data_IF_982124372985
#
_entry.id   IF_982124372985
#
_cell.length_a   1.000
_cell.length_b   1.000
_cell.length_c   1.000
_cell.angle_alpha   90.00
_cell.angle_beta   90.00
_cell.angle_gamma   90.00
#
_symmetry.space_group_name_H-M   'P 1'
#
loop_
_entity.id
_entity.type
_entity.pdbx_description
1 polymer ?
#
# COMPACT_ATOMS: atom_id res chain seq x y z
N UNK A 1 20.03 5.64 -7.00
CA UNK A 1 20.50 5.09 -6.01
C UNK A 1 19.09 4.05 -5.82
N UNK A 2 19.70 2.28 -5.75
CA UNK A 2 19.08 1.17 -5.20
C UNK A 2 18.06 1.84 -4.06
N UNK A 3 16.65 1.15 -4.53
CA UNK A 3 15.72 0.79 -2.73
C UNK A 3 16.68 0.72 -1.46
N UNK A 4 17.42 -0.21 -1.63
CA UNK A 4 19.00 -0.69 -0.24
C UNK A 4 19.41 0.11 0.16
N UNK A 5 19.55 1.10 -0.60
CA UNK A 5 20.51 2.31 0.07
C UNK A 5 19.48 3.61 0.40
N UNK A 6 18.43 3.69 0.68
CA UNK A 6 17.52 4.32 0.60
C UNK A 6 17.76 4.96 2.71
N UNK A 7 18.64 5.55 3.14
CA UNK A 7 18.87 5.52 4.57
C UNK A 7 17.71 6.24 5.29
N UNK A 8 17.10 7.25 4.91
CA UNK A 8 15.93 7.96 5.24
C UNK A 8 14.79 7.04 5.95
N UNK A 9 14.07 7.32 7.07
CA UNK A 9 13.30 6.34 7.78
C UNK A 9 11.94 7.24 6.99
N UNK A 10 12.14 8.44 6.98
CA UNK A 10 10.56 9.34 6.41
C UNK A 10 10.86 9.84 5.27
N UNK A 11 9.85 10.54 4.43
CA UNK A 11 10.02 11.23 3.49
C UNK A 11 9.01 12.95 4.47
N UNK A 12 9.07 14.06 4.85
CA UNK A 12 8.87 15.37 4.76
C UNK A 12 7.75 15.98 3.83
N UNK A 13 6.76 16.00 3.58
CA UNK A 13 6.06 16.76 2.61
C UNK A 13 5.42 17.82 3.39
N UNK A 14 5.09 18.91 2.51
CA UNK A 14 4.42 20.29 3.03
C UNK A 14 3.03 20.08 2.47
N UNK A 15 2.00 19.94 3.49
CA UNK A 15 0.95 19.80 2.98
C UNK A 15 -0.10 21.31 3.10
N UNK A 16 -0.34 21.30 1.84
CA UNK A 16 -1.34 23.13 1.97
C UNK A 16 -2.51 22.60 1.43
N UNK A 17 -3.60 23.66 1.67
CA UNK A 17 -4.64 23.94 0.84
C UNK A 17 -4.56 24.53 -0.53
N UNK A 18 -5.01 24.11 -1.43
CA UNK A 18 -4.75 24.45 -2.90
C UNK A 18 -4.89 26.07 -3.04
N UNK A 19 -6.18 26.58 -2.41
CA UNK A 19 -6.12 28.29 -2.66
C UNK A 19 -7.50 28.43 -1.35
N UNK A 20 -7.54 29.85 -0.59
CA UNK A 20 -8.92 29.75 0.18
C UNK A 20 -9.93 29.23 -0.30
N UNK A 21 -10.41 29.11 -1.51
CA UNK A 21 -11.88 28.47 -1.54
C UNK A 21 -12.01 27.08 -1.17
N UNK A 22 -10.61 26.02 -1.84
CA UNK A 22 -10.54 25.16 -1.31
C UNK A 22 -10.77 25.03 0.52
N UNK A 23 -10.01 26.13 1.30
CA UNK A 23 -9.67 25.74 2.44
C UNK A 23 -11.07 25.86 3.31
N UNK A 24 -11.37 26.79 2.45
CA UNK A 24 -13.31 26.98 3.28
C UNK A 24 -14.01 26.12 3.07
N UNK A 25 -13.73 25.40 1.90
CA UNK A 25 -14.68 24.00 1.46
C UNK A 25 -13.73 22.80 2.35
N UNK A 26 -13.30 22.83 2.61
CA UNK A 26 -12.19 21.27 3.08
C UNK A 26 -12.70 21.50 4.99
N UNK A 27 -12.77 22.94 5.33
CA UNK A 27 -13.40 22.93 6.86
C UNK A 27 -14.38 23.32 7.39
N UNK A 28 -15.66 23.42 5.51
CA UNK A 28 -16.93 23.47 6.46
C UNK A 28 -17.56 22.64 7.12
N UNK A 29 -18.66 22.74 7.89
CA UNK A 29 -19.19 21.85 8.64
C UNK A 29 -19.75 20.53 7.77
N UNK A 30 -19.39 20.55 6.74
CA UNK A 30 -19.83 19.70 5.54
C UNK A 30 -18.44 18.13 5.51
N UNK A 31 -17.73 18.21 6.08
CA UNK A 31 -16.52 17.36 6.33
C UNK A 31 -16.39 16.94 8.14
N UNK A 32 -16.49 16.02 8.25
CA UNK A 32 -16.23 14.85 9.32
C UNK A 32 -15.36 15.46 10.45
N UNK A 33 -15.83 16.43 11.40
CA UNK A 33 -14.99 17.01 13.00
C UNK A 33 -13.42 16.24 12.99
N UNK A 34 -13.45 15.04 12.80
CA UNK A 34 -11.89 14.53 13.15
C UNK A 34 -11.31 15.10 12.66
N UNK A 35 -11.35 14.68 11.34
CA UNK A 35 -11.20 15.16 9.61
C UNK A 35 -10.46 16.47 9.97
N UNK A 36 -11.21 17.55 10.12
CA UNK A 36 -11.21 18.82 9.84
C UNK A 36 -10.02 19.17 11.07
N UNK A 37 -10.12 18.54 11.88
CA UNK A 37 -9.27 18.98 13.33
C UNK A 37 -7.68 18.48 12.65
N UNK A 38 -7.23 17.60 12.74
CA UNK A 38 -6.56 16.80 11.72
C UNK A 38 -5.99 17.27 11.03
N UNK A 39 -6.47 17.95 9.48
CA UNK A 39 -6.00 18.67 8.66
C UNK A 39 -5.33 20.38 9.20
N UNK A 40 -5.96 20.88 9.64
CA UNK A 40 -5.71 22.47 10.15
C UNK A 40 -4.16 22.07 11.14
N UNK A 41 -4.12 20.67 12.41
CA UNK A 41 -3.03 20.64 12.36
C UNK A 41 -1.87 19.95 11.13
N UNK A 42 -2.11 19.57 9.70
CA UNK A 42 -1.17 18.82 8.93
C UNK A 42 -0.78 20.39 8.30
N UNK A 43 -2.13 21.36 7.83
CA UNK A 43 -1.30 22.07 7.30
C UNK A 43 -0.13 23.27 7.80
N UNK A 44 0.15 22.93 9.10
CA UNK A 44 0.91 24.19 9.87
C UNK A 44 2.61 23.73 9.72
N UNK A 45 2.72 22.39 9.91
CA UNK A 45 4.02 21.99 9.61
C UNK A 45 4.16 20.55 8.51
N UNK A 46 5.46 20.42 8.26
CA UNK A 46 5.61 18.97 7.25
C UNK A 46 5.01 17.87 7.84
N UNK A 47 4.08 17.70 7.14
CA UNK A 47 4.20 15.62 7.45
C UNK A 47 5.03 15.17 7.50
N UNK A 48 5.58 14.42 8.33
CA UNK A 48 6.41 13.08 7.86
C UNK A 48 5.50 12.04 7.66
N UNK A 49 5.83 11.13 6.58
CA UNK A 49 5.01 9.87 6.02
C UNK A 49 6.38 8.60 6.44
N UNK A 50 5.96 7.83 6.97
CA UNK A 50 7.39 6.71 6.96
C UNK A 50 8.04 6.58 5.47
N UNK A 51 9.20 5.93 5.38
CA UNK A 51 9.21 5.66 4.14
C UNK A 51 8.92 3.92 3.73
N UNK A 52 8.76 3.53 4.64
CA UNK A 52 8.19 2.01 4.37
C UNK A 52 6.27 2.46 4.18
N UNK A 53 5.75 3.22 4.14
CA UNK A 53 4.51 3.36 3.86
C UNK A 53 4.38 4.21 2.34
N UNK A 54 5.46 5.48 2.30
CA UNK A 54 5.78 5.77 0.58
C UNK A 54 5.98 4.50 -0.04
N UNK A 55 6.82 3.39 0.23
CA UNK A 55 7.18 2.38 -0.47
C UNK A 55 6.30 1.67 -0.74
N UNK A 56 5.45 1.15 0.12
CA UNK A 56 4.04 0.55 0.03
C UNK A 56 3.34 0.64 -1.11
N UNK A 57 2.78 1.64 -0.97
CA UNK A 57 1.90 2.33 -2.09
C UNK A 57 2.78 2.50 -3.50
N UNK A 58 4.05 2.79 -3.85
CA UNK A 58 4.71 3.04 -4.67
C UNK A 58 5.47 1.78 -5.29
N UNK A 59 5.54 0.70 -4.97
CA UNK A 59 5.67 -0.75 -5.16
C UNK A 59 4.92 -1.52 -5.30
N UNK A 60 3.94 -1.41 -4.61
CA UNK A 60 2.39 -2.21 -4.96
C UNK A 60 1.16 -1.14 -5.74
N UNK A 61 1.97 -0.01 -6.22
CA UNK A 61 0.67 0.54 -7.01
C UNK A 61 -0.57 -0.04 -7.45
N UNK A 62 -1.22 0.13 -7.33
CA UNK A 62 -2.65 -0.27 -7.67
C UNK A 62 -2.84 -1.71 -7.79
N UNK A 63 -2.05 -2.87 -6.77
CA UNK A 63 -2.39 -4.00 -6.54
C UNK A 63 -3.72 -4.01 -6.21
N UNK A 64 -4.46 -5.19 -6.79
CA UNK A 64 -6.22 -5.38 -6.98
C UNK A 64 -6.73 -5.28 -8.35
N UNK A 65 -5.78 -4.42 -9.55
CA UNK A 65 -5.85 -4.51 -10.49
C UNK A 65 -4.93 -5.33 -11.41
N UNK A 66 -4.78 -5.52 -12.98
CA UNK A 66 -4.48 -6.83 -13.30
C UNK A 66 -2.60 -6.64 -13.16
N UNK A 67 -1.59 -7.58 -13.31
CA UNK A 67 -0.47 -7.82 -12.99
C UNK A 67 0.35 -7.80 -11.60
N UNK A 68 -0.45 -8.54 -11.03
CA UNK A 68 0.06 -9.11 -9.63
C UNK A 68 -0.32 -10.45 -8.86
N UNK A 69 -0.96 -11.40 -10.22
CA UNK A 69 -1.51 -12.27 -10.43
C UNK A 69 -0.50 -13.44 -10.17
N UNK A 70 0.40 -13.40 -10.67
CA UNK A 70 1.22 -14.78 -10.39
C UNK A 70 2.87 -13.84 -9.88
N UNK A 71 3.32 -14.79 -9.45
CA UNK A 71 4.95 -14.46 -9.30
C UNK A 71 5.29 -13.63 -10.35
N UNK A 72 5.66 -13.69 -11.74
CA UNK A 72 6.29 -13.50 -12.56
C UNK A 72 5.87 -11.97 -12.94
N UNK A 73 4.63 -11.69 -12.66
CA UNK A 73 4.33 -10.38 -13.38
C UNK A 73 4.84 -9.26 -11.74
N UNK A 74 4.77 -10.35 -10.70
CA UNK A 74 5.37 -9.29 -9.09
C UNK A 74 6.49 -9.06 -9.65
N UNK A 75 7.12 -10.28 -10.10
CA UNK A 75 8.89 -9.52 -10.29
C UNK A 75 9.15 -8.51 -11.40
N UNK A 76 8.27 -8.73 -12.16
CA UNK A 76 8.58 -7.61 -13.54
C UNK A 76 8.18 -6.43 -12.82
N UNK A 77 7.35 -6.06 -12.01
CA UNK A 77 6.62 -4.80 -11.32
C UNK A 77 7.98 -4.47 -10.66
N UNK A 78 8.44 -5.56 -9.93
CA UNK A 78 9.07 -4.59 -8.32
C UNK A 78 10.53 -4.57 -9.34
N UNK A 79 11.22 -5.18 -10.45
CA UNK A 79 12.14 -4.39 -11.31
C UNK A 79 11.82 -3.29 -11.86
N UNK A 80 10.34 -3.05 -12.20
CA UNK A 80 10.59 -1.76 -13.04
C UNK A 80 10.31 -0.71 -11.90
N UNK A 81 9.79 -0.65 -10.61
CA UNK A 81 9.98 0.13 -10.01
C UNK A 81 11.12 0.22 -9.24
N UNK A 82 12.07 -0.67 -9.28
CA UNK A 82 12.82 -0.45 -8.20
C UNK A 82 14.00 0.16 -8.90
N UNK A 83 14.08 0.36 -10.79
CA UNK A 83 14.42 0.85 -11.47
C UNK A 83 14.08 2.53 -11.31
N UNK A 84 13.01 2.37 -11.15
CA UNK A 84 11.89 4.28 -11.34
C UNK A 84 12.69 4.93 -10.54
N UNK A 85 12.69 4.38 -9.04
CA UNK A 85 13.10 4.62 -7.75
C UNK A 85 14.68 5.21 -7.62
N UNK A 86 15.69 3.99 -8.45
CA UNK A 86 16.95 4.35 -8.79
C UNK A 86 17.55 5.74 -9.29
N UNK A 87 16.65 5.71 -10.48
CA UNK A 87 16.79 6.34 -11.46
C UNK A 87 16.11 7.83 -11.78
N UNK A 88 15.02 7.66 -11.48
CA UNK A 88 14.12 8.93 -11.34
C UNK A 88 13.73 9.43 -10.42
N UNK A 89 14.11 9.31 -9.01
CA UNK A 89 14.09 9.69 -7.60
C UNK A 89 14.99 10.13 -6.89
N UNK A 90 15.35 11.20 -6.09
CA UNK A 90 16.37 11.58 -5.25
C UNK A 90 15.98 11.51 -3.67
N UNK A 91 16.46 10.78 -3.03
CA UNK A 91 16.04 10.72 -1.44
C UNK A 91 16.91 11.41 -1.02
N UNK A 92 16.98 12.53 -0.59
CA UNK A 92 18.28 13.77 0.09
C UNK A 92 18.00 13.70 1.24
N UNK A 93 17.55 12.49 2.52
CA UNK A 93 17.53 12.82 4.06
C UNK A 93 16.71 13.25 4.70
N UNK A 94 15.73 14.24 3.75
CA UNK A 94 14.55 14.91 4.41
C UNK A 94 13.47 14.55 3.36
N UNK A 95 13.51 14.79 2.29
CA UNK A 95 12.18 14.46 1.46
C UNK A 95 12.48 13.51 0.06
N UNK A 96 11.73 13.26 -0.53
CA UNK A 96 11.61 12.77 -2.02
C UNK A 96 11.66 14.25 -3.27
N UNK A 97 12.20 13.78 -3.84
CA UNK A 97 12.48 15.23 -4.65
C UNK A 97 13.23 14.92 -6.49
N UNK A 98 13.13 15.17 -7.53
CA UNK A 98 13.99 14.80 -8.65
C UNK A 98 15.47 15.04 -8.36
N UNK A 99 16.17 14.20 -9.39
CA UNK A 99 17.37 14.15 -9.36
C UNK A 99 17.91 15.34 -10.49
N UNK A 100 17.48 15.51 -11.19
CA UNK A 100 17.64 16.62 -12.14
C UNK A 100 16.43 17.35 -12.69
N UNK A 101 16.86 18.99 -13.73
CA UNK A 101 15.41 19.69 -14.11
C UNK A 101 14.89 18.44 -15.13
N UNK A 102 14.18 18.22 -15.32
CA UNK A 102 13.32 17.50 -16.60
C UNK A 102 11.92 16.68 -16.07
N UNK A 103 11.29 16.15 -17.03
CA UNK A 103 9.86 15.74 -16.56
C UNK A 103 10.13 14.27 -16.71
N UNK A 104 10.34 13.17 -15.61
CA UNK A 104 10.43 12.06 -15.64
C UNK A 104 9.16 11.00 -16.13
N UNK A 105 9.05 10.28 -16.78
CA UNK A 105 8.37 9.39 -17.04
C UNK A 105 6.70 9.54 -16.06
N UNK A 106 5.26 9.57 -17.18
CA UNK A 106 4.63 10.12 -16.51
C UNK A 106 3.89 9.00 -15.22
N UNK A 107 4.43 7.90 -15.46
CA UNK A 107 4.52 6.77 -14.66
C UNK A 107 4.68 7.27 -12.77
N UNK A 108 6.09 7.55 -13.12
CA UNK A 108 6.44 7.68 -12.06
C UNK A 108 5.80 9.05 -11.52
N UNK A 109 5.27 10.33 -11.93
CA UNK A 109 4.68 11.14 -10.92
C UNK A 109 3.54 10.92 -10.78
N UNK A 110 2.88 9.62 -11.45
CA UNK A 110 1.52 8.96 -11.23
C UNK A 110 1.79 8.66 -9.59
N UNK A 111 2.67 7.53 -9.49
CA UNK A 111 2.77 6.78 -8.37
C UNK A 111 3.26 7.36 -7.10
N UNK A 112 4.28 8.56 -7.32
CA UNK A 112 4.84 9.29 -6.79
C UNK A 112 3.51 10.12 -6.15
N UNK A 113 2.44 10.32 -6.70
CA UNK A 113 1.33 11.23 -6.40
C UNK A 113 0.38 10.48 -5.76
N UNK A 114 0.32 9.49 -6.00
CA UNK A 114 -0.70 8.56 -5.19
C UNK A 114 0.02 8.30 -4.25
N UNK A 115 1.18 8.15 -3.52
CA UNK A 115 1.45 7.32 -2.86
C UNK A 115 1.63 8.44 -1.62
N UNK A 116 2.20 9.52 -2.00
CA UNK A 116 1.85 11.01 -1.28
C UNK A 116 0.46 11.20 -1.29
N UNK A 117 -0.60 10.91 -1.39
CA UNK A 117 -1.72 11.51 -1.28
C UNK A 117 -2.35 10.34 -0.74
N UNK A 118 -2.25 9.07 -0.94
CA UNK A 118 -2.64 8.21 0.16
C UNK A 118 -2.50 8.30 1.59
N UNK A 119 -0.89 8.94 1.68
CA UNK A 119 -0.50 8.99 3.00
C UNK A 119 -1.07 9.51 3.66
N UNK A 120 -1.14 10.71 3.16
CA UNK A 120 -2.24 12.28 3.06
C UNK A 120 -3.13 12.14 4.18
N UNK A 121 -4.23 11.13 3.23
CA UNK A 121 -5.37 11.20 3.48
C UNK A 121 -5.42 9.97 4.49
N UNK A 122 -4.73 9.50 4.42
CA UNK A 122 -5.06 8.22 5.33
C UNK A 122 -4.21 8.92 7.25
N UNK A 123 -4.10 9.76 7.24
CA UNK A 123 -3.68 10.45 8.29
C UNK A 123 -5.22 11.63 9.24
N UNK A 124 -5.86 11.78 7.69
CA UNK A 124 -6.97 12.52 8.21
C UNK A 124 -8.25 11.40 8.99
N UNK A 125 -8.30 10.05 8.32
CA UNK A 125 -9.67 9.22 8.92
C UNK A 125 -9.01 8.37 9.34
N UNK A 126 -7.06 7.89 9.77
CA UNK A 126 -6.71 6.93 10.66
C UNK A 126 -7.17 5.52 10.00
N UNK A 127 -6.34 5.31 8.70
CA UNK A 127 -6.80 4.24 7.43
C UNK A 127 -4.96 3.54 7.51
N UNK A 128 -4.82 2.72 6.80
CA UNK A 128 -3.39 2.20 6.50
C UNK A 128 -3.76 1.59 4.95
N UNK A 129 -2.75 1.38 4.44
CA UNK A 129 -2.45 0.45 3.23
C UNK A 129 -3.66 -0.60 3.17
N UNK A 130 -4.33 -1.15 4.21
CA UNK A 130 -5.24 -2.09 3.86
C UNK A 130 -7.13 -2.25 3.75
N UNK A 131 -6.84 -0.34 4.21
CA UNK A 131 -8.12 -0.30 3.79
C UNK A 131 -8.51 0.73 2.53
N UNK A 132 -7.37 0.54 1.33
CA UNK A 132 -7.66 1.02 0.26
C UNK A 132 -7.38 0.10 -0.63
N UNK A 133 -8.10 0.29 -1.59
CA UNK A 133 -8.22 -0.14 -3.16
C UNK A 133 -8.04 0.37 -4.26
N UNK A 134 -7.84 -0.05 -5.23
CA UNK A 134 -8.12 0.97 -6.66
C UNK A 134 -8.72 0.49 -7.53
N UNK A 135 -9.20 1.72 -7.77
CA UNK A 135 -11.09 1.37 -8.95
C UNK A 135 -10.15 0.34 -10.28
N UNK A 136 -10.99 -0.28 -10.27
CA UNK A 136 -10.82 -0.69 -11.64
C UNK A 136 -10.72 0.33 -12.65
N UNK A 137 -10.17 0.34 -13.79
CA UNK A 137 -10.16 1.56 -15.20
C UNK A 137 -11.21 0.88 -15.84
N UNK A 138 -12.08 1.99 -16.03
CA UNK A 138 -13.54 1.92 -16.59
C UNK A 138 -12.69 2.49 -17.98
N UNK A 139 -12.02 1.91 -18.74
CA UNK A 139 -11.92 1.99 -20.53
C UNK A 139 -12.85 2.46 -21.58
N UNK A 140 -13.32 2.59 -22.40
CA UNK A 140 -13.97 2.95 -23.92
C UNK A 140 -14.44 4.49 -23.61
N UNK A 141 -14.98 4.46 -24.85
CA UNK A 141 -15.52 5.93 -25.50
C UNK A 141 -16.81 6.53 -24.18
N UNK A 142 -17.39 5.41 -23.71
CA UNK A 142 -18.78 5.54 -22.82
C UNK A 142 -18.59 5.33 -21.62
N UNK A 143 -17.30 4.95 -21.75
CA UNK A 143 -16.97 4.34 -19.38
C UNK A 143 -17.53 5.58 -18.94
N UNK A 144 -18.19 5.79 -17.27
CA UNK A 144 -18.50 6.24 -16.82
C UNK A 144 -16.90 6.71 -15.94
N UNK A 145 -16.91 8.61 -15.92
CA UNK A 145 -15.80 9.40 -15.53
C UNK A 145 -16.00 8.57 -14.16
N UNK A 146 -15.18 7.72 -13.37
CA UNK A 146 -14.67 8.12 -11.88
C UNK A 146 -13.35 8.81 -11.42
N UNK A 147 -13.01 8.74 -10.21
CA UNK A 147 -11.95 9.06 -9.56
C UNK A 147 -11.04 7.66 -9.72
N UNK A 148 -9.84 8.42 -9.39
CA UNK A 148 -8.48 6.81 -9.59
C UNK A 148 -8.43 6.19 -8.72
N UNK A 149 -8.81 6.27 -7.32
CA UNK A 149 -8.54 5.66 -5.93
C UNK A 149 -10.19 4.74 -5.63
N UNK A 150 -10.26 3.92 -5.17
CA UNK A 150 -11.55 3.74 -4.28
C UNK A 150 -11.44 3.84 -2.69
N UNK A 151 -12.35 4.59 -2.75
CA UNK A 151 -13.66 4.18 -1.75
C UNK A 151 -12.38 3.70 0.02
N UNK A 152 -11.70 4.12 0.76
CA UNK A 152 -11.01 3.68 1.82
C UNK A 152 -12.66 3.83 3.08
N UNK A 153 -12.24 2.86 3.82
CA UNK A 153 -13.91 2.95 5.31
C UNK A 153 -13.31 3.21 6.36
N UNK A 154 -13.05 4.36 7.36
CA UNK A 154 -12.47 4.14 8.39
C UNK A 154 -13.81 3.28 9.11
N UNK A 155 -14.70 2.71 9.34
CA UNK A 155 -15.77 2.15 9.45
C UNK A 155 -16.91 3.07 10.27
N UNK A 156 -16.96 3.86 9.78
CA UNK A 156 -18.04 5.13 9.80
C UNK A 156 -17.92 6.18 8.43
N UNK A 157 -16.71 6.12 8.10
CA UNK A 157 -16.75 7.40 6.47
C UNK A 157 -16.29 6.57 5.51
N UNK A 158 -16.69 6.56 4.56
CA UNK A 158 -16.61 6.01 3.57
C UNK A 158 -15.77 6.88 2.67
N UNK A 159 -14.41 7.42 2.43
CA UNK A 159 -13.48 8.36 1.52
C UNK A 159 -12.91 7.96 0.30
N UNK A 160 -13.30 8.86 -0.85
CA UNK A 160 -12.37 8.69 -1.79
C UNK A 160 -11.57 9.22 -2.15
N UNK A 161 -10.28 9.44 -3.27
CA UNK A 161 -9.08 10.32 -3.20
C UNK A 161 -8.98 10.32 -4.60
N UNK A 162 -8.25 11.20 -5.41
CA UNK A 162 -8.21 11.73 -6.67
C UNK A 162 -6.80 12.06 -6.40
N UNK A 163 -6.00 11.20 -6.94
CA UNK A 163 -4.62 11.58 -6.86
C UNK A 163 -3.77 11.73 -7.83
N UNK A 164 -3.06 13.19 -7.74
CA UNK A 164 -2.46 13.64 -9.25
C UNK A 164 -1.18 14.00 -8.73
N UNK A 165 -0.02 13.34 -9.78
CA UNK A 165 1.65 14.09 -9.65
C UNK A 165 1.86 14.46 -10.92
N UNK A 166 2.59 15.83 -10.25
CA UNK A 166 3.46 16.49 -11.07
C UNK A 166 5.15 16.66 -10.97
N UNK A 167 5.53 16.67 -11.59
CA UNK A 167 7.41 17.29 -11.82
C UNK A 167 7.02 18.44 -12.14
N UNK A 168 7.97 19.70 -11.67
CA UNK A 168 7.94 21.19 -11.88
C UNK A 168 9.31 21.51 -11.54
N UNK A 169 9.37 22.78 -12.17
CA UNK A 169 10.80 23.65 -12.11
C UNK A 169 10.41 24.32 -10.13
N UNK A 170 9.73 24.53 -10.20
CA UNK A 170 9.34 24.93 -8.82
C UNK A 170 8.07 24.51 -7.79
N UNK A 171 8.40 24.04 -6.95
CA UNK A 171 7.17 23.21 -6.20
C UNK A 171 6.27 24.09 -5.46
N UNK A 172 7.52 25.43 -4.65
CA UNK A 172 6.65 26.37 -4.35
C UNK A 172 5.45 27.09 -5.05
N UNK A 173 5.70 26.82 -5.92
CA UNK A 173 4.55 27.63 -7.16
C UNK A 173 3.76 26.86 -8.24
N UNK A 174 2.23 26.95 -8.34
CA UNK A 174 1.23 26.29 -8.77
C UNK A 174 1.45 26.56 -10.23
N UNK A 175 2.56 25.79 -10.66
CA UNK A 175 3.28 25.70 -12.20
C UNK A 175 3.16 24.63 -13.10
N UNK A 176 2.96 24.55 -14.11
CA UNK A 176 2.82 23.25 -15.02
C UNK A 176 1.89 22.75 -15.14
N UNK A 177 1.49 21.66 -15.19
CA UNK A 177 0.57 20.80 -15.23
C UNK A 177 -0.75 20.65 -13.72
N UNK A 178 -0.01 21.43 -12.68
CA UNK A 178 -1.09 21.84 -11.38
C UNK A 178 -2.26 22.60 -11.85
N UNK A 179 -2.48 23.65 -12.60
CA UNK A 179 -3.43 23.82 -12.29
C UNK A 179 -4.64 23.18 -13.84
N UNK A 180 -3.97 22.52 -14.66
CA UNK A 180 -4.86 21.67 -15.10
C UNK A 180 -5.26 20.28 -14.33
N UNK A 181 -3.84 19.67 -13.48
CA UNK A 181 -4.76 19.10 -12.43
C UNK A 181 -5.52 19.34 -11.28
N UNK A 182 -6.12 20.45 -10.93
CA UNK A 182 -7.20 21.22 -10.24
C UNK A 182 -8.41 21.22 -11.16
N UNK A 183 -8.16 21.48 -12.37
CA UNK A 183 -9.52 21.65 -13.41
C UNK A 183 -9.71 20.31 -13.81
N UNK A 184 -8.86 18.85 -13.71
CA UNK A 184 -9.33 17.68 -14.32
C UNK A 184 -10.25 17.25 -12.93
N UNK A 185 -9.66 17.40 -11.18
CA UNK A 185 -10.17 17.05 -10.17
C UNK A 185 -11.69 17.45 -10.26
N UNK A 186 -12.07 18.74 -10.62
CA UNK A 186 -12.79 19.40 -10.37
C UNK A 186 -14.19 19.08 -11.64
N UNK A 187 -13.63 19.08 -13.15
CA UNK A 187 -14.51 18.31 -14.17
C UNK A 187 -15.21 16.69 -13.78
N UNK A 188 -14.00 16.37 -13.44
CA UNK A 188 -14.45 14.70 -12.65
C UNK A 188 -15.68 14.87 -11.45
N UNK A 189 -15.74 15.75 -10.85
CA UNK A 189 -16.79 15.83 -9.54
C UNK A 189 -18.32 16.64 -10.31
N UNK A 190 -17.73 17.56 -11.34
CA UNK A 190 -18.91 18.40 -11.78
C UNK A 190 -19.51 17.65 -12.63
N UNK A 191 -19.08 16.23 -13.42
CA UNK A 191 -19.80 15.30 -14.29
C UNK A 191 -20.37 14.22 -13.59
N UNK A 192 -20.11 13.84 -12.16
CA UNK A 192 -20.84 13.07 -11.12
C UNK A 192 -21.92 13.54 -10.44
N UNK A 193 -22.03 14.43 -10.33
CA UNK A 193 -23.27 15.51 -9.95
C UNK A 193 -24.39 15.81 -10.79
N UNK A 194 -23.62 15.39 -12.10
CA UNK A 194 -25.57 15.83 -12.67
C UNK A 194 -26.29 14.62 -12.29
N UNK A 195 -27.67 15.65 -12.92
CA UNK A 195 -29.00 14.43 -13.02
C UNK A 195 -28.87 13.40 -13.82
N UNK A 196 -29.26 12.61 -13.16
CA UNK A 196 -28.85 11.47 -13.90
C UNK A 196 -28.02 10.12 -14.35
N UNK A 197 -27.09 10.92 -13.57
CA UNK A 197 -25.79 10.43 -13.37
C UNK A 197 -25.40 9.23 -12.36
N UNK A 198 -25.60 8.24 -12.15
CA UNK A 198 -25.61 7.10 -10.83
C UNK A 198 -23.84 6.70 -11.05
N UNK A 199 -23.12 7.70 -10.00
CA UNK A 199 -21.59 7.47 -9.64
C UNK A 199 -21.77 5.53 -8.63
N UNK A 200 -21.04 4.68 -9.56
CA UNK A 200 -20.99 3.60 -9.29
C UNK A 200 -20.04 3.22 -7.60
N UNK A 201 -19.48 4.55 -7.57
CA UNK A 201 -18.52 4.29 -6.11
C UNK A 201 -18.94 5.40 -5.12
N UNK A 202 -20.14 5.58 -4.77
CA UNK A 202 -20.54 6.70 -3.78
C UNK A 202 -19.83 6.48 -2.64
N UNK A 203 -19.48 7.67 -1.92
CA UNK A 203 -18.18 8.10 -0.77
C UNK A 203 -19.34 9.47 -0.12
N UNK A 204 -19.01 9.15 0.82
CA UNK A 204 -19.07 9.94 2.38
C UNK A 204 -18.57 11.41 1.77
N UNK A 205 -17.37 11.48 1.87
CA UNK A 205 -17.03 12.35 1.69
C UNK A 205 -15.66 12.22 0.37
N UNK A 206 -14.76 13.21 -0.13
CA UNK A 206 -13.65 13.27 -1.42
C UNK A 206 -12.82 13.93 -1.10
N UNK A 207 -11.58 13.55 -1.70
CA UNK A 207 -10.56 14.64 -1.40
C UNK A 207 -9.72 14.36 -2.73
N UNK A 208 -9.90 15.92 -3.60
CA UNK A 208 -8.58 15.77 -4.26
C UNK A 208 -6.96 16.17 -3.90
N UNK A 209 -5.96 15.56 -4.55
CA UNK A 209 -4.53 15.88 -3.77
C UNK A 209 -3.54 15.61 -5.26
N UNK A 210 -3.12 16.69 -5.40
CA UNK A 210 -2.57 17.34 -6.11
C UNK A 210 -0.32 17.28 -5.16
N UNK A 211 0.22 16.43 -5.88
CA UNK A 211 1.43 16.04 -5.50
C UNK A 211 2.70 16.71 -6.43
N UNK A 212 3.21 17.79 -5.66
CA UNK A 212 4.96 18.33 -6.82
C UNK A 212 5.84 17.78 -6.54
N UNK A 213 6.76 17.31 -7.07
CA UNK A 213 7.93 17.35 -6.72
C UNK A 213 8.84 18.41 -7.91
N UNK A 214 10.18 18.85 -7.29
CA UNK A 214 10.84 19.52 -7.99
C UNK A 214 12.40 18.95 -7.97
N UNK A 215 13.39 19.49 -8.43
CA UNK A 215 14.83 19.35 -8.49
C UNK A 215 15.74 20.23 -7.61
N UNK A 216 15.30 20.57 -6.84
CA UNK A 216 15.79 22.13 -6.47
C UNK A 216 16.68 21.44 -5.05
N UNK A 217 17.49 21.67 -4.56
CA UNK A 217 17.84 21.47 -3.23
C UNK A 217 17.60 21.55 -2.18
N UNK A 218 17.25 20.59 -1.36
CA UNK A 218 16.62 20.25 0.50
C UNK A 218 15.28 20.53 -0.28
N UNK A 219 14.69 20.90 -1.46
CA UNK A 219 13.33 21.14 -1.62
C UNK A 219 12.24 19.88 -0.79
N UNK A 220 11.40 20.07 -0.47
CA UNK A 220 10.13 18.77 -0.19
C UNK A 220 8.94 19.05 -1.03
N UNK A 221 8.44 18.23 -1.33
CA UNK A 221 7.50 17.18 -1.47
C UNK A 221 6.49 18.46 -1.62
N UNK A 222 5.65 18.87 -2.23
CA UNK A 222 4.12 19.50 -2.17
C UNK A 222 3.39 19.05 -2.37
N UNK A 223 2.04 18.76 -1.31
CA UNK A 223 0.79 18.29 -1.65
C UNK A 223 -0.44 19.34 -1.46
N UNK A 224 -1.18 19.19 -2.21
CA UNK A 224 -2.12 20.63 -2.85
C UNK A 224 -3.67 19.76 -2.09
N UNK A 225 -4.32 19.96 -1.45
CA UNK A 225 -5.36 19.77 -0.92
C UNK A 225 -6.60 20.36 -2.01
N UNK A 226 -7.72 19.71 -2.87
CA UNK A 226 -8.59 20.25 -3.40
C UNK A 226 -10.05 19.73 -3.17
N UNK A 227 -10.92 20.26 -2.66
CA UNK A 227 -12.46 19.53 -2.19
C UNK A 227 -12.89 19.24 -3.62
N UNK A 228 -13.77 17.70 -3.57
CA UNK A 228 -14.70 17.88 -4.11
C UNK A 228 -16.09 17.52 -3.04
N UNK A 229 -16.91 18.58 -2.82
CA UNK A 229 -18.25 17.71 -2.41
C UNK A 229 -18.76 16.76 -2.09
N UNK A 230 -18.85 16.38 -0.97
CA UNK A 230 -19.72 14.82 -0.16
C UNK A 230 -20.86 14.89 -1.29
N UNK A 231 -21.17 13.37 -1.40
CA UNK A 231 -22.25 12.70 -1.98
C UNK A 231 -22.81 11.76 -0.75
N UNK A 232 -24.56 11.47 -1.08
CA UNK A 232 -24.92 10.21 -0.08
C UNK A 232 -24.42 8.88 -0.39
N UNK A 233 -24.64 8.26 1.04
CA UNK A 233 -23.66 7.36 1.09
C UNK A 233 -24.61 5.68 0.83
N UNK A 234 -24.04 4.97 -0.56
CA UNK A 234 -25.22 3.86 -0.26
C UNK A 234 -24.39 2.18 0.18
N UNK A 235 -23.22 2.68 0.72
CA UNK A 235 -22.59 1.14 1.64
C UNK A 235 -22.57 1.63 3.03
N UNK A 236 -22.41 0.77 3.69
CA UNK A 236 -22.79 0.46 5.57
C UNK A 236 -21.25 0.73 5.28
N UNK A 237 -20.62 1.59 5.51
CA UNK A 237 -18.99 1.49 6.25
C UNK A 237 -17.91 0.68 6.95
N UNK A 238 -18.93 0.07 7.43
CA UNK A 238 -18.01 -0.88 8.57
C UNK A 238 -17.94 -2.45 7.71
N UNK A 239 -19.34 -2.60 6.85
CA UNK A 239 -19.17 -3.91 6.40
C UNK A 239 -17.91 -3.41 5.18
N UNK A 240 -18.10 -2.47 4.84
CA UNK A 240 -17.04 -2.26 3.63
C UNK A 240 -15.68 -2.48 3.95
N UNK A 241 -15.28 -1.92 5.16
CA UNK A 241 -14.13 -1.58 5.80
C UNK A 241 -13.21 -3.17 6.29
N UNK A 242 -14.53 -4.04 6.58
CA UNK A 242 -14.10 -5.73 6.76
C UNK A 242 -13.93 -6.13 5.46
N UNK A 243 -15.02 -5.82 4.24
CA UNK A 243 -14.24 -6.67 3.21
C UNK A 243 -13.14 -6.34 2.59
N UNK A 244 -12.98 -4.44 2.68
CA UNK A 244 -11.47 -4.47 2.16
C UNK A 244 -10.11 -5.06 2.91
N UNK A 245 -10.26 -5.26 4.55
CA UNK A 245 -8.95 -5.94 4.79
C UNK A 245 -8.94 -7.62 4.95
N UNK A 246 -10.26 -7.99 4.58
CA UNK A 246 -10.63 -9.18 4.28
C UNK A 246 -9.75 -9.58 3.20
N UNK A 247 -10.37 -9.00 1.92
CA UNK A 247 -9.43 -9.16 0.49
C UNK A 247 -7.95 -8.38 0.74
N UNK A 248 -7.34 -7.74 1.58
CA UNK A 248 -6.25 -7.66 1.75
C UNK A 248 -4.95 -8.38 2.68
N UNK A 249 -5.76 -8.90 3.84
CA UNK A 249 -5.04 -10.59 4.09
C UNK A 249 -5.38 -11.28 3.16
N UNK A 250 -6.57 -11.51 2.14
CA UNK A 250 -6.49 -12.76 1.13
C UNK A 250 -5.60 -12.60 -0.12
N UNK A 251 -5.51 -11.55 -0.06
CA UNK A 251 -4.45 -11.22 -1.34
C UNK A 251 -2.96 -11.32 -0.78
N UNK A 252 -2.77 -11.21 0.46
CA UNK A 252 -1.32 -11.16 0.97
C UNK A 252 -0.93 -12.45 1.23
N UNK A 253 -1.57 -13.63 2.25
CA UNK A 253 -1.64 -14.70 1.77
C UNK A 253 -1.35 -15.87 1.48
N UNK A 254 -2.52 -15.40 0.04
CA UNK A 254 -2.53 -16.18 -0.99
C UNK A 254 -1.26 -15.58 -1.82
N UNK A 255 -0.52 -14.48 -1.97
CA UNK A 255 0.67 -13.86 -2.94
C UNK A 255 1.92 -15.22 -1.83
N UNK A 256 1.70 -14.97 -0.69
CA UNK A 256 3.12 -15.94 -0.04
C UNK A 256 2.66 -17.12 0.46
N UNK A 257 1.65 -18.13 0.14
CA UNK A 257 1.14 -18.99 0.57
C UNK A 257 0.23 -19.53 -0.05
N UNK A 258 0.12 -19.78 -1.32
CA UNK A 258 -0.63 -19.67 -2.48
C UNK A 258 -1.15 -21.65 -2.01
N UNK A 259 -1.28 -22.19 -1.99
CA UNK A 259 -1.39 -23.86 -1.67
C UNK A 259 -1.47 -24.04 -0.31
N UNK A 260 -1.32 -23.11 0.54
CA UNK A 260 -1.93 -23.65 2.12
C UNK A 260 -3.22 -23.70 2.04
N UNK A 261 -3.41 -24.16 3.13
CA UNK A 261 -5.68 -24.29 3.78
C UNK A 261 -5.85 -23.19 4.17
N UNK A 262 -5.05 -21.87 4.55
CA UNK A 262 -5.30 -20.88 4.97
C UNK A 262 -5.75 -20.08 3.67
N UNK A 263 -4.82 -19.85 2.87
CA UNK A 263 -4.83 -19.04 1.66
C UNK A 263 -6.61 -20.15 1.13
N UNK A 264 -6.92 -20.75 1.23
CA UNK A 264 -7.57 -21.20 0.43
C UNK A 264 -8.93 -21.26 1.27
N UNK A 265 -9.01 -21.20 2.13
CA UNK A 265 -10.53 -21.39 3.59
C UNK A 265 -10.69 -19.63 3.59
N UNK A 266 -9.56 -18.89 3.31
CA UNK A 266 -9.58 -17.66 3.52
C UNK A 266 -10.25 -16.73 2.38
N UNK A 267 -10.28 -17.41 1.19
CA UNK A 267 -10.76 -17.37 -0.14
C UNK A 267 -12.22 -17.42 -0.13
N UNK A 268 -12.48 -18.71 0.33
CA UNK A 268 -13.69 -19.39 1.10
C UNK A 268 -14.64 -18.25 1.65
N UNK A 269 -13.88 -17.92 2.53
CA UNK A 269 -14.82 -16.83 4.00
C UNK A 269 -14.90 -15.50 3.37
N UNK A 270 -13.81 -14.83 2.19
CA UNK A 270 -14.11 -13.82 1.42
C UNK A 270 -15.48 -14.15 0.43
N UNK A 271 -15.30 -14.85 0.26
CA UNK A 271 -16.68 -14.96 -1.01
C UNK A 271 -18.13 -15.28 -0.25
N UNK A 272 -17.77 -15.87 0.79
CA UNK A 272 -19.08 -15.84 1.85
C UNK A 272 -19.35 -14.67 2.45
N UNK A 273 -18.27 -13.75 2.59
CA UNK A 273 -18.66 -12.68 3.05
C UNK A 273 -19.02 -11.66 2.38
N UNK A 274 -18.98 -11.59 0.92
CA UNK A 274 -19.58 -11.28 0.15
C UNK A 274 -20.95 -11.37 -0.57
N UNK A 275 -21.11 -12.38 -0.06
CA UNK A 275 -22.54 -13.04 -0.15
C UNK A 275 -23.89 -13.03 0.39
N UNK A 276 -23.62 -13.13 1.86
CA UNK A 276 -24.46 -12.61 2.93
C UNK A 276 -24.77 -11.64 3.48
N UNK A 277 -26.08 -11.29 3.51
CA UNK A 277 -26.66 -10.19 3.87
C UNK A 277 -26.06 -9.42 5.32
N UNK A 278 -25.80 -10.03 6.41
CA UNK A 278 -24.78 -9.55 7.50
C UNK A 278 -23.52 -10.10 7.49
N UNK A 279 -22.49 -9.91 6.77
CA UNK A 279 -21.21 -10.70 6.91
C UNK A 279 -20.88 -10.75 8.41
N UNK A 280 -21.53 -10.19 9.27
CA UNK A 280 -20.96 -10.14 10.48
C UNK A 280 -21.46 -11.33 11.85
N UNK A 281 -22.41 -12.03 10.83
CA UNK A 281 -22.79 -13.43 11.23
C UNK A 281 -21.35 -14.33 11.70
N UNK A 282 -20.58 -14.07 10.50
CA UNK A 282 -18.89 -15.11 10.62
C UNK A 282 -18.29 -14.66 11.66
N UNK A 283 -18.48 -13.44 12.97
CA UNK A 283 -17.20 -13.23 13.47
C UNK A 283 -16.99 -14.02 14.19
N UNK A 284 -15.81 -14.62 14.87
CA UNK A 284 -15.05 -15.38 15.61
C UNK A 284 -15.32 -16.38 15.37
N UNK A 285 -16.21 -16.94 14.16
CA UNK A 285 -16.07 -17.97 13.20
C UNK A 285 -14.53 -18.72 12.50
N UNK A 286 -13.86 -19.82 13.14
CA UNK A 286 -12.60 -19.87 12.82
C UNK A 286 -12.39 -20.44 11.39
N UNK A 287 -11.47 -19.78 10.79
CA UNK A 287 -11.56 -20.76 9.39
C UNK A 287 -11.08 -22.34 9.66
N UNK A 288 -11.63 -23.04 8.52
CA UNK A 288 -11.21 -24.51 8.68
C UNK A 288 -10.53 -25.22 8.02
N UNK A 289 -9.71 -26.35 8.20
CA UNK A 289 -9.33 -26.84 6.86
C UNK A 289 -10.34 -27.55 6.17
N UNK A 290 -9.48 -28.52 5.28
CA UNK A 290 -10.64 -28.89 4.25
C UNK A 290 -10.98 -30.62 5.35
N UNK A 291 -10.68 -30.88 6.04
CA UNK A 291 -11.07 -31.88 6.95
C UNK A 291 -11.46 -31.75 8.05
N UNK A 292 -12.16 -30.33 8.16
CA UNK A 292 -13.26 -29.61 9.28
C UNK A 292 -12.30 -29.00 10.38
N UNK A 293 -11.12 -29.34 10.74
CA UNK A 293 -10.50 -29.09 11.76
C UNK A 293 -10.33 -27.55 11.69
N UNK A 294 -10.22 -26.90 12.93
CA UNK A 294 -9.62 -25.13 12.78
C UNK A 294 -8.37 -25.29 12.23
N UNK A 295 -8.06 -23.99 11.70
CA UNK A 295 -6.91 -23.69 11.34
C UNK A 295 -6.28 -23.03 12.55
N UNK A 296 -4.80 -24.23 13.44
CA UNK A 296 -3.95 -22.95 14.32
C UNK A 296 -2.59 -23.52 14.10
N UNK A 297 -1.44 -22.65 14.00
CA UNK A 297 -0.40 -22.44 14.24
C UNK A 297 0.40 -22.52 15.02
N UNK A 298 1.15 -23.25 15.75
CA UNK A 298 2.58 -23.59 16.88
C UNK A 298 3.19 -22.90 16.05
N UNK A 299 4.60 -22.67 17.17
CA UNK A 299 5.62 -22.35 17.52
C UNK A 299 6.69 -23.77 16.63
N UNK A 300 7.70 -23.32 15.46
CA UNK A 300 8.44 -24.45 14.96
C UNK A 300 9.55 -25.10 16.47
N UNK A 301 9.20 -24.28 17.34
CA UNK A 301 9.82 -25.04 18.54
C UNK A 301 9.56 -24.48 19.85
N UNK A 302 9.71 -24.64 20.70
CA UNK A 302 9.40 -23.86 22.26
C UNK A 302 10.19 -22.10 22.51
N UNK A 303 11.82 -22.48 21.53
CA UNK A 303 12.65 -21.29 21.41
C UNK A 303 12.31 -20.52 20.10
N UNK A 304 11.61 -21.10 19.56
CA UNK A 304 11.37 -20.16 18.13
C UNK A 304 10.45 -18.97 18.15
N UNK A 305 10.57 -18.27 17.56
CA UNK A 305 9.96 -17.03 17.28
C UNK A 305 9.00 -17.38 16.25
N UNK A 306 9.23 -18.25 15.55
CA UNK A 306 8.08 -18.42 13.94
C UNK A 306 7.16 -19.76 14.21
N UNK A 307 6.29 -19.29 13.45
CA UNK A 307 5.50 -20.30 13.68
C UNK A 307 4.95 -21.06 12.54
N UNK A 308 4.49 -22.71 12.71
CA UNK A 308 4.38 -23.53 11.41
C UNK A 308 3.67 -23.32 10.19
N UNK A 309 2.88 -21.83 10.23
CA UNK A 309 3.13 -20.90 9.23
C UNK A 309 3.69 -20.38 8.17
N UNK A 310 5.15 -20.29 8.32
CA UNK A 310 6.70 -19.93 7.98
C UNK A 310 7.23 -21.25 7.67
N UNK A 311 7.20 -23.01 7.94
CA UNK A 311 7.97 -23.43 7.61
C UNK A 311 8.24 -23.86 5.91
N UNK A 312 8.89 -23.75 5.79
CA UNK A 312 9.60 -24.12 4.90
C UNK A 312 10.08 -22.76 3.82
N UNK A 313 9.68 -21.41 4.55
CA UNK A 313 9.27 -20.28 3.88
C UNK A 313 10.70 -19.50 4.08
N UNK A 314 10.66 -18.09 3.59
CA UNK A 314 11.99 -16.77 3.64
C UNK A 314 11.46 -16.49 5.24
N UNK A 315 12.38 -15.89 5.75
CA UNK A 315 11.97 -15.43 7.48
C UNK A 315 13.23 -14.73 8.05
N UNK A 316 12.69 -13.20 8.66
CA UNK A 316 13.53 -12.24 9.29
C UNK A 316 14.18 -13.31 10.74
N UNK A 317 15.05 -13.12 10.59
CA UNK A 317 16.21 -14.23 12.22
C UNK A 317 15.60 -13.83 13.63
N UNK A 318 15.63 -12.46 13.63
CA UNK A 318 15.58 -12.04 14.88
C UNK A 318 13.34 -11.30 15.54
N UNK A 319 12.77 -11.82 14.15
CA UNK A 319 11.62 -10.91 14.23
C UNK A 319 10.19 -12.32 13.77
N UNK A 320 9.10 -12.05 14.37
CA UNK A 320 8.10 -12.92 14.09
C UNK A 320 7.88 -12.48 12.53
N UNK A 321 8.27 -12.39 11.94
CA UNK A 321 8.35 -12.08 10.14
C UNK A 321 8.55 -12.93 9.03
N UNK A 322 7.78 -13.36 8.17
CA UNK A 322 8.47 -14.02 7.09
C UNK A 322 7.36 -14.19 5.88
N UNK A 323 8.11 -15.32 4.76
CA UNK A 323 6.93 -14.84 3.30
C UNK A 323 7.83 -15.46 2.43
N UNK A 324 8.22 -14.70 1.41
CA UNK A 324 8.54 -15.42 0.30
C UNK A 324 10.26 -14.41 -0.45
N UNK A 325 11.15 -14.98 -0.98
CA UNK A 325 11.97 -14.47 -1.76
C UNK A 325 11.57 -14.25 -3.41
N UNK A 326 11.63 -13.12 -4.24
CA UNK A 326 11.85 -13.03 -5.29
C UNK A 326 12.68 -12.37 -6.35
N UNK A 327 13.69 -13.31 -7.07
CA UNK A 327 14.53 -12.62 -7.96
C UNK A 327 14.27 -11.23 -8.81
N UNK A 328 14.61 -10.13 -8.51
CA UNK A 328 14.54 -8.96 -9.38
C UNK A 328 14.91 -8.98 -10.36
N UNK A 329 16.60 -9.41 -10.03
CA UNK A 329 17.88 -9.16 -11.00
C UNK A 329 19.02 -10.55 -10.82
N UNK A 330 20.18 -10.16 -11.33
CA UNK A 330 21.07 -11.54 -11.20
C UNK A 330 21.56 -11.57 -9.49
N UNK A 331 21.90 -10.05 -8.96
CA UNK A 331 22.51 -9.80 -7.48
C UNK A 331 21.19 -9.30 -6.68
N UNK A 332 19.80 -9.64 -7.46
CA UNK A 332 19.21 -8.45 -6.19
C UNK A 332 18.41 -9.39 -5.96
N UNK A 333 17.45 -9.73 -4.91
CA UNK A 333 16.11 -10.67 -4.38
C UNK A 333 15.48 -9.63 -3.76
N UNK A 334 13.66 -9.24 -4.16
CA UNK A 334 12.59 -8.45 -3.37
C UNK A 334 12.51 -9.49 -2.39
N UNK A 335 12.74 -9.90 -0.67
CA UNK A 335 11.36 -10.16 0.10
C UNK A 335 10.46 -9.24 0.19
N UNK A 336 9.15 -10.36 0.65
CA UNK A 336 7.89 -10.11 0.58
C UNK A 336 7.26 -10.60 2.02
N UNK A 337 6.51 -10.32 2.79
CA UNK A 337 6.85 -10.70 4.42
C UNK A 337 5.55 -10.01 4.85
N UNK A 338 5.18 -11.30 5.64
CA UNK A 338 3.98 -10.18 6.84
C UNK A 338 4.42 -10.66 8.02
N UNK A 339 3.99 -9.90 8.89
CA UNK A 339 4.03 -10.09 10.60
C UNK A 339 3.19 -11.50 10.93
N UNK A 340 3.92 -12.15 12.07
CA UNK A 340 2.93 -13.45 12.26
C UNK A 340 1.98 -13.30 13.55
N UNK A 341 1.86 -11.98 14.28
CA UNK A 341 0.94 -11.59 14.49
C UNK A 341 -0.77 -11.29 13.40
N UNK A 342 -0.15 -10.61 12.37
CA UNK A 342 -0.83 -10.37 10.91
C UNK A 342 -1.93 -12.04 10.76
N UNK A 343 -1.08 -13.18 10.84
CA UNK A 343 -1.26 -14.62 10.32
C UNK A 343 -2.51 -14.90 11.59
N UNK A 344 -1.78 -14.93 13.03
CA UNK A 344 -3.11 -14.74 14.00
C UNK A 344 -4.04 -14.29 14.01
N UNK A 345 -4.27 -12.69 13.27
CA UNK A 345 -5.52 -12.18 12.97
C UNK A 345 -6.27 -12.81 11.82
N UNK A 346 -5.65 -13.38 11.04
CA UNK A 346 -6.57 -14.28 9.87
C UNK A 346 -6.97 -15.24 10.28
N UNK A 347 -5.96 -16.09 11.42
CA UNK A 347 -6.58 -17.52 12.31
C UNK A 347 -7.75 -17.07 12.98
N UNK A 348 -7.61 -16.32 13.79
CA UNK A 348 -8.58 -16.44 14.47
C UNK A 348 -10.10 -15.46 13.78
N UNK A 349 -9.97 -14.73 13.10
CA UNK A 349 -11.36 -13.95 12.10
C UNK A 349 -12.15 -13.41 13.58
N UNK A 350 -11.44 -12.55 14.16
CA UNK A 350 -12.04 -11.31 15.34
C UNK A 350 -12.32 -10.31 14.03
N UNK A 351 -13.59 -10.53 14.01
CA UNK A 351 -13.57 -9.03 13.19
C UNK A 351 -12.94 -7.48 13.00
N UNK A 352 -13.35 -7.31 14.53
CA UNK A 352 -13.03 -5.84 15.56
C UNK A 352 -11.39 -5.94 15.29
N UNK A 353 -10.05 -7.18 15.74
CA UNK A 353 -9.17 -6.96 15.47
C UNK A 353 -9.02 -6.76 13.87
N UNK A 354 -9.73 -7.63 12.82
CA UNK A 354 -9.11 -7.61 11.12
C UNK A 354 -9.73 -6.26 11.02
N UNK A 355 -10.72 -5.27 11.30
CA UNK A 355 -11.15 -3.75 11.39
C UNK A 355 -10.13 -3.09 11.77
N UNK A 356 -9.44 -3.10 12.74
CA UNK A 356 -8.62 -2.40 13.52
C UNK A 356 -7.40 -2.46 13.76
N UNK A 357 -6.26 -3.47 13.04
CA UNK A 357 -5.07 -3.76 12.79
C UNK A 357 -4.16 -2.41 12.65
N UNK A 358 -3.33 -1.85 13.09
CA UNK A 358 -2.31 -0.80 13.15
C UNK A 358 -1.11 -1.07 13.59
N UNK A 359 -0.12 -1.34 12.99
CA UNK A 359 1.19 -1.53 13.79
C UNK A 359 2.30 -0.57 13.43
N UNK A 360 2.83 -0.22 14.21
CA UNK A 360 4.15 0.45 14.33
C UNK A 360 4.49 0.36 12.97
N UNK A 361 5.19 1.68 11.94
CA UNK A 361 5.85 1.33 11.02
C UNK A 361 7.39 1.79 11.11
N UNK A 362 8.34 0.19 10.78
CA UNK A 362 9.53 0.87 10.90
C UNK A 362 10.76 0.50 9.57
N UNK A 363 11.72 0.67 9.75
CA UNK A 363 12.51 -0.11 8.76
C UNK A 363 13.47 -0.66 9.29
N UNK A 364 14.33 -1.39 9.80
CA UNK A 364 15.55 -2.19 10.12
C UNK A 364 16.40 -2.69 9.02
N UNK A 365 17.39 -2.82 10.05
CA UNK A 365 18.93 -3.59 8.87
C UNK A 365 18.17 -5.10 9.63
N UNK A 366 18.55 -6.18 8.96
CA UNK A 366 18.39 -7.06 9.47
C UNK A 366 18.77 -8.69 8.63
N UNK A 367 18.94 -9.84 9.53
CA UNK A 367 19.43 -10.98 8.34
C UNK A 367 18.04 -11.85 8.01
N UNK A 368 17.49 -12.36 7.24
CA UNK A 368 16.94 -12.55 6.35
C UNK A 368 17.21 -14.11 6.48
N UNK A 369 16.54 -15.16 6.78
CA UNK A 369 17.11 -16.61 5.98
C UNK A 369 16.34 -16.44 4.92
N UNK A 370 16.88 -16.86 3.65
CA UNK A 370 16.45 -16.93 2.26
C UNK A 370 16.17 -18.26 1.92
N UNK A 371 14.78 -18.51 1.41
CA UNK A 371 14.97 -20.13 1.50
C UNK A 371 13.97 -20.03 -0.14
N UNK A 372 14.37 -20.78 -1.28
CA UNK A 372 14.19 -20.79 -2.28
C UNK A 372 14.42 -21.92 -3.13
N UNK A 373 13.13 -22.02 -3.74
CA UNK A 373 12.85 -22.98 -4.52
C UNK A 373 13.84 -23.24 -5.65
N UNK A 374 14.51 -24.51 -5.83
CA UNK A 374 15.87 -24.75 -7.39
C UNK A 374 15.37 -24.31 -8.75
N UNK A 375 14.13 -24.93 -8.79
CA UNK A 375 13.47 -23.80 -9.87
C UNK A 375 13.23 -22.41 -10.17
N UNK A 376 13.67 -21.93 -9.44
CA UNK A 376 14.24 -20.39 -9.61
C UNK A 376 14.94 -19.97 -9.68
N UNK A 377 16.39 -20.77 -9.71
CA UNK A 377 17.35 -20.16 -9.67
C UNK A 377 18.50 -19.99 -11.03
N UNK A 378 17.54 -20.22 -12.00
CA UNK A 378 17.60 -19.73 -13.51
C UNK A 378 18.73 -18.64 -13.31
N UNK A 379 18.04 -17.35 -13.07
CA UNK A 379 18.74 -16.17 -13.20
C UNK A 379 18.98 -15.60 -12.02
N UNK A 380 19.27 -16.24 -10.60
CA UNK A 380 20.22 -15.71 -9.60
C UNK A 380 21.67 -15.81 -9.38
N UNK A 381 23.16 -15.07 -9.17
CA UNK A 381 23.81 -15.53 -8.79
C UNK A 381 23.90 -16.25 -7.32
N UNK A 382 24.34 -17.59 -7.38
CA UNK A 382 24.48 -18.30 -6.17
C UNK A 382 25.41 -17.99 -5.16
N UNK A 383 24.93 -17.60 -3.89
CA UNK A 383 24.69 -16.95 -3.06
C UNK A 383 26.04 -18.19 -2.22
N UNK A 384 26.96 -17.71 -1.67
CA UNK A 384 28.26 -18.36 -1.50
C UNK A 384 28.29 -19.18 -0.06
N UNK A 385 27.62 -18.90 1.04
CA UNK A 385 26.87 -19.60 1.84
C UNK A 385 25.60 -20.89 1.67
N UNK A 386 24.99 -20.43 0.09
CA UNK A 386 24.19 -21.60 -0.04
C UNK A 386 24.18 -23.27 0.31
N UNK A 387 23.07 -23.73 1.44
CA UNK A 387 23.10 -24.95 1.35
C UNK A 387 21.75 -25.56 0.99
N UNK A 388 21.90 -26.65 -0.27
CA UNK A 388 20.83 -27.47 -0.52
C UNK A 388 20.18 -28.50 0.40
N UNK A 389 19.01 -28.12 0.64
CA UNK A 389 18.01 -29.43 1.29
C UNK A 389 16.61 -29.48 0.49
N UNK A 390 16.79 -30.32 0.10
CA UNK A 390 15.56 -31.00 -0.45
C UNK A 390 15.19 -30.34 -1.95
N UNK A 391 14.24 -29.68 -2.78
CA UNK A 391 13.80 -28.82 -3.48
C UNK A 391 14.16 -27.99 -3.28
N UNK A 392 14.82 -27.29 -2.08
CA UNK A 392 15.11 -25.52 -1.74
C UNK A 392 16.59 -25.28 -1.50
N UNK A 393 16.87 -24.03 -1.70
CA UNK A 393 17.74 -23.73 -1.28
C UNK A 393 17.67 -22.92 -0.13
N UNK A 394 18.87 -22.69 0.47
CA UNK A 394 19.28 -21.59 2.23
C UNK A 394 20.07 -21.11 2.06
N UNK A 395 19.86 -20.02 2.60
CA UNK A 395 21.22 -18.73 2.50
C UNK A 395 20.52 -17.82 3.28
N UNK A 396 21.56 -16.68 3.90
CA UNK A 396 21.52 -15.74 4.63
C UNK A 396 21.80 -14.36 3.54
N UNK A 397 20.87 -13.68 4.04
CA UNK A 397 21.12 -12.12 3.25
C UNK A 397 20.96 -10.95 4.23
N UNK A 398 22.10 -10.40 4.42
CA UNK A 398 21.71 -9.21 5.36
C UNK A 398 20.72 -7.75 4.35
N UNK A 399 19.67 -7.42 4.95
CA UNK A 399 19.26 -6.00 4.45
C UNK A 399 18.28 -5.48 4.73
N UNK A 400 17.66 -4.17 4.98
CA UNK A 400 16.42 -3.09 5.23
C UNK A 400 15.42 -3.90 4.74
N UNK A 401 14.93 -3.95 5.74
CA UNK A 401 13.58 -5.02 5.79
C UNK A 401 12.30 -3.48 6.55
N UNK A 402 11.55 -3.01 5.61
CA UNK A 402 10.33 -1.93 5.69
C UNK A 402 9.48 -2.99 6.16
N UNK A 403 8.57 -2.63 7.67
CA UNK A 403 7.20 -2.78 7.79
C UNK A 403 6.34 -1.80 8.23
N UNK A 404 5.38 -2.18 7.65
CA UNK A 404 4.44 -1.24 7.37
C UNK A 404 3.22 -1.16 8.69
N UNK A 405 2.39 -0.61 9.00
CA UNK A 405 0.97 -0.23 9.73
C UNK A 405 -0.06 -1.01 9.45
N UNK A 406 0.06 -2.10 8.16
CA UNK A 406 -0.96 -3.17 7.91
C UNK A 406 -0.18 -4.44 8.25
N UNK A 407 0.93 -4.46 8.77
CA UNK A 407 1.57 -5.50 9.42
C UNK A 407 2.06 -6.57 7.70
N UNK A 408 2.60 -5.86 6.66
CA UNK A 408 3.41 -5.92 5.79
C UNK A 408 4.94 -5.70 6.16
N UNK A 409 6.09 -6.96 5.88
CA UNK A 409 7.78 -6.68 5.91
C UNK A 409 7.98 -6.63 4.03
N UNK A 410 8.67 -5.83 3.58
CA UNK A 410 9.70 -6.31 2.40
C UNK A 410 10.62 -5.81 2.49
N UNK A 411 11.74 -5.72 1.15
CA UNK A 411 13.03 -5.35 1.43
C UNK A 411 13.64 -5.95 -0.07
N UNK A 412 14.83 -5.35 -0.07
CA UNK A 412 15.81 -5.53 -1.19
C UNK A 412 17.07 -6.17 -0.89
N UNK A 413 17.38 -7.32 -0.76
CA UNK A 413 18.40 -8.05 0.00
C UNK A 413 19.55 -8.08 -1.52
N UNK A 414 20.53 -7.56 -1.65
CA UNK A 414 21.69 -7.94 -2.41
C UNK A 414 22.44 -9.13 -2.25
N UNK A 415 22.77 -10.02 -3.28
CA UNK A 415 23.65 -11.52 -3.46
C UNK A 415 25.21 -10.61 -3.53
N UNK A 416 25.73 -11.05 -2.41
CA UNK A 416 27.37 -10.26 -2.23
C UNK A 416 27.84 -11.20 -3.54
N UNK A 417 29.27 -10.46 -3.79
CA UNK A 417 30.04 -10.76 -5.15
C UNK A 417 31.11 -11.89 -4.88
#
# INVERSE_FOLDING_TARGET
MAIAQIKQTSILVDVEFYDDIEKKKLLSADYPAKARRVLEALVTKPLAIPISEFLSYFLFHRKGSDGYGNYEQIQRRMEVAESYIDTCLRFDGTSVGLPSKGRPPRDITEHVGESISLSVVSRLFGLNEADWTPLPSLGGKRAPRSFDFEIASDGKTIVQVESKGSAVENNARKEGSVPNHKRSIRGKKDDLSKPGVKDPYPASVRYGAIVALDARPQSRAKCWLVDPDPEWQAYEPKTLRLLKRMAFLQSWIGLLSPRSQLSASLATRLSDLMTLRDPFELDGLQLLRGNGEPIKYASLSPNSIHSTFLAGKSRVVDRAAGGVVIPVRKDLLAFLAVREELVAVVAEQNFASIMSFDYPASTRLTTVECVLPKSRLSNIKMPPDAVSSGSHLHFYLEGEVHYTPSGLGFGFLSIPD
#
